data_IF_012218064991
#
_entry.id   IF_012218064991
#
_cell.length_a   1.000
_cell.length_b   1.000
_cell.length_c   1.000
_cell.angle_alpha   90.00
_cell.angle_beta   90.00
_cell.angle_gamma   90.00
#
_symmetry.space_group_name_H-M   'P 1'
#
loop_
_entity.id
_entity.type
_entity.pdbx_description
1 polymer ?
#
# COMPACT_ATOMS: atom_id res chain seq x y z
N UNK A 1 7.10 37.66 -3.08
CA UNK A 1 6.61 37.34 -1.39
C UNK A 1 5.27 36.69 -1.64
N UNK A 2 5.42 35.16 -0.77
CA UNK A 2 4.69 34.37 -0.57
C UNK A 2 3.17 35.07 -0.54
N UNK A 3 2.26 34.99 -0.73
CA UNK A 3 0.96 35.58 -0.54
C UNK A 3 0.52 35.13 0.91
N UNK A 4 -0.34 35.71 1.50
CA UNK A 4 -1.47 35.19 3.08
C UNK A 4 -2.10 33.71 2.83
N UNK A 5 -2.56 33.53 1.77
CA UNK A 5 -3.20 32.48 1.22
C UNK A 5 -2.37 31.76 1.13
N UNK A 6 -1.15 31.31 0.71
CA UNK A 6 -0.03 30.36 0.01
C UNK A 6 0.59 29.69 1.76
N UNK A 7 0.45 31.08 2.42
CA UNK A 7 1.15 30.75 3.87
C UNK A 7 0.16 29.77 4.89
N UNK A 8 -1.29 30.17 4.58
CA UNK A 8 -1.85 28.90 5.14
C UNK A 8 -1.90 27.58 4.61
N UNK A 9 -2.20 27.49 3.54
CA UNK A 9 -1.74 26.52 3.03
C UNK A 9 -0.73 25.79 3.20
N UNK A 10 0.62 26.32 3.26
CA UNK A 10 1.30 25.19 3.93
C UNK A 10 1.29 24.98 5.20
N UNK A 11 0.79 25.73 6.18
CA UNK A 11 0.71 25.24 7.55
C UNK A 11 -0.24 23.95 7.50
N UNK A 12 -1.38 23.97 6.68
CA UNK A 12 -2.13 22.96 6.59
C UNK A 12 -1.29 21.72 6.07
N UNK A 13 -0.87 22.04 5.07
CA UNK A 13 -0.02 21.06 4.46
C UNK A 13 1.12 20.33 5.79
N UNK A 14 1.85 21.58 6.62
CA UNK A 14 2.91 20.91 7.29
C UNK A 14 2.24 20.00 8.46
N UNK A 15 1.10 20.55 9.12
CA UNK A 15 0.23 20.28 9.85
C UNK A 15 -0.29 18.74 9.57
N UNK A 16 -0.85 18.44 8.06
CA UNK A 16 -1.03 17.24 7.92
C UNK A 16 0.26 16.39 8.01
N UNK A 17 1.52 16.93 7.39
CA UNK A 17 2.43 15.82 7.51
C UNK A 17 2.57 15.29 8.85
N UNK A 18 2.89 16.28 9.69
CA UNK A 18 3.10 16.31 11.26
C UNK A 18 2.51 14.92 11.85
N UNK A 19 0.76 15.30 11.75
CA UNK A 19 -0.01 14.49 12.46
C UNK A 19 0.15 13.19 11.56
N UNK A 20 0.78 12.88 10.45
CA UNK A 20 0.83 11.76 10.06
C UNK A 20 1.79 10.71 9.88
N UNK A 21 2.71 11.46 10.28
CA UNK A 21 4.49 11.20 10.45
C UNK A 21 5.01 10.83 11.92
N UNK A 22 4.22 11.36 12.44
CA UNK A 22 4.51 11.12 14.06
C UNK A 22 3.33 10.48 15.19
N UNK A 23 2.90 9.97 13.85
CA UNK A 23 1.89 8.61 14.24
C UNK A 23 0.77 9.25 15.57
N UNK A 24 0.70 10.46 15.65
CA UNK A 24 -0.01 11.27 16.43
C UNK A 24 -1.67 10.68 16.38
N UNK A 25 -2.30 10.62 15.17
CA UNK A 25 -3.35 10.10 14.72
C UNK A 25 -3.30 9.22 13.45
N UNK A 26 -4.58 7.93 13.37
CA UNK A 26 -4.00 7.35 11.77
C UNK A 26 -3.96 8.16 10.49
N UNK A 27 -3.23 7.41 9.88
CA UNK A 27 -3.15 8.55 8.48
C UNK A 27 -4.65 8.98 7.54
N UNK A 28 -5.59 8.32 7.80
CA UNK A 28 -6.81 8.39 7.50
C UNK A 28 -7.28 9.89 8.08
N UNK A 29 -7.16 9.92 9.90
CA UNK A 29 -7.73 10.81 10.41
C UNK A 29 -6.71 12.48 9.86
N UNK A 30 -5.37 12.17 9.99
CA UNK A 30 -4.47 13.54 9.32
C UNK A 30 -5.01 13.87 8.51
N UNK A 31 -5.36 12.80 7.30
CA UNK A 31 -5.93 13.82 6.01
C UNK A 31 -6.85 14.06 6.12
N UNK A 32 -8.19 13.72 6.56
CA UNK A 32 -9.26 14.33 7.10
C UNK A 32 -9.54 15.70 7.57
N UNK A 33 -8.57 15.84 8.29
CA UNK A 33 -8.25 17.26 9.18
C UNK A 33 -7.75 17.80 7.89
N UNK A 34 -6.58 17.53 7.52
CA UNK A 34 -6.01 18.42 6.66
C UNK A 34 -6.99 18.85 5.31
N UNK A 35 -7.73 17.71 5.19
CA UNK A 35 -8.89 18.32 3.57
C UNK A 35 -10.30 19.42 4.68
N UNK A 36 -10.50 18.89 5.73
CA UNK A 36 -11.59 19.64 5.91
C UNK A 36 -11.04 21.26 6.68
N UNK A 37 -9.92 21.16 6.75
CA UNK A 37 -9.05 22.45 7.23
C UNK A 37 -9.23 23.20 5.54
N UNK A 38 -8.31 22.43 4.84
CA UNK A 38 -8.45 23.35 3.40
C UNK A 38 -9.26 23.65 3.07
N UNK A 39 -10.04 22.73 3.06
CA UNK A 39 -11.67 23.37 2.51
C UNK A 39 -12.44 24.70 3.25
N UNK A 40 -12.54 24.74 4.22
CA UNK A 40 -13.09 25.28 5.22
C UNK A 40 -12.08 26.46 4.44
N UNK A 41 -10.74 27.01 5.21
CA UNK A 41 -10.05 27.99 4.01
C UNK A 41 -10.40 28.33 2.72
N UNK A 42 -10.62 27.40 2.00
CA UNK A 42 -10.54 27.45 0.81
C UNK A 42 -11.91 28.87 0.16
N UNK A 43 -13.09 27.87 1.07
CA UNK A 43 -14.22 28.51 1.20
C UNK A 43 -14.35 30.51 1.47
N UNK A 44 -13.35 30.04 2.76
CA UNK A 44 -13.60 31.53 3.19
C UNK A 44 -12.64 32.77 3.10
N UNK A 45 -11.75 32.27 2.08
CA UNK A 45 -11.18 33.11 1.29
C UNK A 45 -11.32 32.89 -0.13
N UNK A 46 -12.32 32.68 -0.23
CA UNK A 46 -12.83 32.43 -2.16
C UNK A 46 -11.95 32.25 -2.74
N UNK A 47 -10.66 31.05 -2.41
CA UNK A 47 -10.00 30.62 -3.50
C UNK A 47 -10.68 29.06 -4.29
N UNK A 48 -11.56 28.57 -3.43
CA UNK A 48 -12.06 27.38 -4.37
C UNK A 48 -13.95 27.81 -4.21
N UNK A 49 -14.22 27.05 -5.10
CA UNK A 49 -15.64 26.71 -5.36
C UNK A 49 -16.22 25.84 -4.68
N UNK A 50 -17.84 25.76 -4.21
CA UNK A 50 -18.29 24.26 -3.36
C UNK A 50 -18.15 23.21 -4.40
N UNK A 51 -18.22 23.74 -6.04
CA UNK A 51 -17.99 22.75 -7.39
C UNK A 51 -16.74 22.02 -7.04
N UNK A 52 -15.43 22.68 -7.23
CA UNK A 52 -14.32 22.10 -7.75
C UNK A 52 -13.66 21.78 -6.04
N UNK A 53 -14.60 21.70 -5.05
CA UNK A 53 -14.00 20.95 -3.80
C UNK A 53 -14.41 19.60 -3.75
N UNK A 54 -15.57 19.33 -4.55
CA UNK A 54 -16.39 18.32 -5.26
C UNK A 54 -15.15 17.41 -5.90
N UNK A 55 -14.63 18.04 -6.85
CA UNK A 55 -13.78 17.57 -7.75
C UNK A 55 -12.50 16.93 -7.52
N UNK A 56 -11.62 17.56 -6.24
CA UNK A 56 -10.33 16.74 -5.55
C UNK A 56 -10.89 15.33 -5.14
N UNK A 57 -11.82 14.92 -5.13
CA UNK A 57 -12.94 13.25 -4.97
C UNK A 57 -12.29 12.65 -5.74
N UNK A 58 -11.05 12.29 -6.41
CA UNK A 58 -11.01 10.93 -7.54
C UNK A 58 -12.37 10.04 -6.84
N UNK A 59 -13.48 9.46 -7.27
CA UNK A 59 -13.66 8.41 -6.74
C UNK A 59 -13.48 7.10 -7.68
N UNK A 60 -12.80 7.45 -8.91
CA UNK A 60 -12.27 6.73 -9.94
C UNK A 60 -11.22 5.52 -8.99
N UNK A 61 -10.34 7.07 -8.53
CA UNK A 61 -9.43 5.58 -7.71
C UNK A 61 -10.20 4.98 -6.25
N UNK A 62 -11.06 5.90 -5.93
CA UNK A 62 -11.35 5.28 -4.64
C UNK A 62 -11.98 3.66 -4.66
N UNK A 63 -13.40 3.63 -5.81
CA UNK A 63 -13.91 2.17 -6.32
C UNK A 63 -12.69 1.77 -6.98
N UNK A 64 -11.17 1.78 -7.55
CA UNK A 64 -10.71 0.87 -8.32
C UNK A 64 -9.66 0.50 -6.74
N UNK A 65 -9.37 1.24 -5.26
CA UNK A 65 -8.71 0.57 -4.31
C UNK A 65 -9.58 -0.20 -4.14
N UNK A 66 -11.02 0.28 -3.83
CA UNK A 66 -12.26 -0.84 -3.42
C UNK A 66 -12.15 -1.80 -4.05
N UNK A 67 -12.04 -2.13 -4.97
CA UNK A 67 -12.30 -3.12 -5.80
C UNK A 67 -10.88 -4.60 -5.97
N UNK A 68 -9.97 -3.38 -6.15
CA UNK A 68 -9.10 -4.26 -5.59
C UNK A 68 -8.78 -5.30 -4.00
N UNK A 69 -8.96 -4.15 -3.05
CA UNK A 69 -9.18 -4.79 -1.91
C UNK A 69 -10.34 -6.13 -1.34
N UNK A 70 -11.54 -6.37 -2.16
CA UNK A 70 -12.39 -7.20 -2.22
C UNK A 70 -12.16 -8.39 -2.99
N UNK A 71 -11.65 -7.90 -4.47
CA UNK A 71 -10.92 -8.87 -5.20
C UNK A 71 -9.49 -10.13 -4.31
N UNK A 72 -8.68 -8.68 -3.74
CA UNK A 72 -7.63 -9.72 -3.03
C UNK A 72 -8.33 -10.35 -1.96
N UNK A 73 -9.25 -9.75 -0.90
CA UNK A 73 -10.04 -10.59 0.05
C UNK A 73 -10.95 -12.21 -0.38
N UNK A 74 -10.84 -12.37 -1.89
CA UNK A 74 -11.61 -13.42 -2.12
C UNK A 74 -10.77 -14.17 -2.57
N UNK A 75 -9.65 -13.88 -3.38
CA UNK A 75 -8.13 -15.20 -3.45
C UNK A 75 -7.64 -15.19 -2.32
N UNK A 76 -7.75 -14.43 -1.56
CA UNK A 76 -7.33 -15.18 -0.23
C UNK A 76 -7.96 -16.41 0.57
N UNK A 77 -9.20 -16.21 0.59
CA UNK A 77 -9.91 -16.86 0.70
C UNK A 77 -10.54 -18.44 -0.13
N UNK A 78 -10.17 -18.39 -1.05
CA UNK A 78 -10.03 -19.41 -2.15
C UNK A 78 -9.01 -20.36 -2.30
N UNK A 79 -8.09 -20.04 -1.04
CA UNK A 79 -6.92 -21.37 -0.75
C UNK A 79 -6.47 -20.90 -1.82
N UNK A 80 -6.13 -20.01 -2.80
CA UNK A 80 -4.91 -19.71 -4.20
C UNK A 80 -3.77 -19.70 -3.23
N UNK A 81 -3.51 -19.08 -2.64
CA UNK A 81 -2.30 -18.91 -2.41
C UNK A 81 -1.19 -20.49 -1.45
N UNK A 82 -2.05 -20.92 -0.58
CA UNK A 82 -1.56 -22.71 -0.36
C UNK A 82 -1.29 -22.77 -1.37
N UNK A 83 -2.08 -23.20 -3.31
CA UNK A 83 -2.09 -24.30 -4.09
C UNK A 83 -0.39 -23.28 -4.28
N UNK A 84 -0.14 -22.34 -4.70
CA UNK A 84 1.06 -21.32 -4.78
C UNK A 84 2.00 -21.69 -4.16
N UNK A 85 1.77 -21.57 -2.50
CA UNK A 85 3.10 -22.35 -1.99
C UNK A 85 2.99 -24.04 -1.82
N UNK A 86 2.55 -24.81 -2.40
CA UNK A 86 2.68 -26.14 -2.35
C UNK A 86 3.64 -26.37 -3.97
N UNK A 87 3.55 -25.36 -4.91
CA UNK A 87 4.15 -25.81 -6.07
C UNK A 87 5.50 -24.97 -5.87
N UNK A 88 5.59 -24.18 -5.24
CA UNK A 88 6.78 -23.25 -5.10
C UNK A 88 7.72 -23.91 -4.25
N UNK A 89 7.36 -24.83 -3.02
CA UNK A 89 7.45 -26.11 -2.26
C UNK A 89 8.27 -27.12 -3.07
N UNK A 90 7.51 -27.34 -3.88
CA UNK A 90 7.68 -28.49 -4.95
C UNK A 90 8.84 -28.34 -6.20
N UNK A 91 8.69 -26.80 -6.21
CA UNK A 91 9.76 -26.40 -7.35
C UNK A 91 11.29 -26.04 -7.15
N UNK A 92 11.21 -25.54 -5.44
CA UNK A 92 12.52 -25.81 -4.99
C UNK A 92 12.99 -26.53 -4.40
N UNK A 93 12.12 -27.86 -4.33
CA UNK A 93 12.45 -29.48 -3.60
C UNK A 93 12.60 -29.06 -2.39
N UNK A 94 12.09 -27.90 -1.74
CA UNK A 94 12.48 -27.72 0.04
C UNK A 94 13.71 -27.15 0.06
N UNK A 95 14.64 -26.82 -0.67
CA UNK A 95 15.62 -25.72 -0.61
C UNK A 95 15.71 -24.39 -0.08
N UNK A 96 15.69 -24.07 0.87
CA UNK A 96 15.41 -22.66 1.38
C UNK A 96 16.24 -21.69 0.68
N UNK A 97 17.29 -21.81 0.06
CA UNK A 97 18.15 -21.00 -0.79
C UNK A 97 17.45 -21.03 -1.98
N UNK A 98 17.07 -22.20 -2.82
CA UNK A 98 15.81 -21.40 -3.91
C UNK A 98 15.05 -21.25 -3.62
N UNK A 99 13.99 -21.23 -2.70
CA UNK A 99 12.71 -20.97 -2.46
C UNK A 99 12.91 -19.17 -1.71
N UNK A 100 14.14 -19.04 -1.40
CA UNK A 100 14.39 -17.70 -1.21
C UNK A 100 14.61 -16.85 -2.56
N UNK A 101 15.39 -17.59 -3.56
CA UNK A 101 15.48 -16.54 -4.90
C UNK A 101 14.18 -16.55 -5.50
N UNK A 102 13.62 -17.49 -5.90
CA UNK A 102 12.33 -17.86 -6.47
C UNK A 102 10.88 -17.18 -5.85
N UNK A 103 11.03 -16.49 -4.50
CA UNK A 103 10.10 -15.48 -3.79
C UNK A 103 10.77 -14.12 -4.23
N UNK A 104 11.65 -13.87 -4.09
CA UNK A 104 12.31 -12.56 -4.71
C UNK A 104 12.37 -12.30 -6.27
N UNK A 105 12.56 -12.95 -6.56
CA UNK A 105 11.88 -13.26 -8.46
C UNK A 105 10.67 -13.08 -8.47
N UNK A 106 9.25 -13.71 -8.25
CA UNK A 106 8.23 -13.41 -8.25
C UNK A 106 7.76 -12.63 -7.58
N UNK A 107 8.27 -11.75 -6.00
CA UNK A 107 8.09 -10.91 -5.91
C UNK A 107 8.39 -9.28 -7.02
N UNK A 108 9.47 -9.13 -7.29
CA UNK A 108 9.81 -8.30 -8.36
C UNK A 108 8.98 -8.48 -9.42
N UNK A 109 8.69 -9.77 -10.38
CA UNK A 109 7.76 -9.98 -11.10
C UNK A 109 6.33 -9.60 -10.88
N UNK A 110 5.86 -9.55 -10.23
CA UNK A 110 4.56 -9.37 -9.48
C UNK A 110 4.30 -7.59 -9.47
N UNK A 111 5.14 -6.73 -8.85
CA UNK A 111 5.56 -5.78 -9.06
C UNK A 111 5.74 -4.88 -9.98
N UNK A 112 5.33 -5.40 -11.36
CA UNK A 112 5.58 -4.94 -12.29
C UNK A 112 3.57 -4.96 -12.79
N UNK A 113 2.98 -5.74 -12.50
CA UNK A 113 1.78 -5.88 -12.76
C UNK A 113 0.65 -5.31 -11.66
N UNK A 114 1.17 -5.38 -10.42
CA UNK A 114 0.20 -5.12 -8.93
C UNK A 114 1.07 -3.72 -8.49
N UNK A 115 -0.44 -2.80 -7.50
CA UNK A 115 0.04 -1.90 -6.50
C UNK A 115 1.48 -2.68 -5.66
N UNK A 116 2.23 -1.44 -4.79
CA UNK A 116 3.09 -2.28 -3.58
C UNK A 116 2.10 -3.19 -2.75
N UNK A 117 1.14 -2.24 -2.49
CA UNK A 117 0.21 -3.05 -0.95
C UNK A 117 -0.25 -4.08 -1.53
N UNK A 118 -0.33 -4.17 -2.75
CA UNK A 118 -1.13 -6.06 -2.78
C UNK A 118 -0.28 -6.38 -3.44
N UNK A 119 0.73 -6.10 -3.69
CA UNK A 119 2.06 -7.13 -4.22
C UNK A 119 2.44 -7.99 -2.46
N UNK A 120 2.64 -7.17 -1.65
CA UNK A 120 3.49 -7.27 -0.56
C UNK A 120 2.13 -7.95 0.54
N UNK A 121 1.00 -7.73 0.49
CA UNK A 121 0.03 -8.72 0.89
C UNK A 121 -0.20 -9.91 0.51
N UNK A 122 0.24 -10.19 -1.21
CA UNK A 122 -0.01 -11.60 -1.71
C UNK A 122 1.39 -12.32 -1.29
N UNK A 123 2.44 -11.64 -1.36
CA UNK A 123 3.88 -12.35 -1.22
C UNK A 123 3.79 -12.63 0.47
N UNK A 124 3.52 -11.52 1.22
CA UNK A 124 3.20 -12.39 2.78
C UNK A 124 2.64 -13.43 3.01
N UNK A 125 1.44 -13.45 2.09
CA UNK A 125 0.64 -14.53 2.71
C UNK A 125 1.18 -15.96 1.72
N UNK A 126 1.46 -15.52 0.75
CA UNK A 126 2.35 -16.95 0.28
C UNK A 126 3.90 -17.42 1.14
N UNK A 127 4.81 -16.57 1.24
CA UNK A 127 5.90 -16.91 2.18
C UNK A 127 5.62 -17.09 3.94
N UNK A 128 4.52 -16.76 4.23
CA UNK A 128 4.04 -16.75 5.46
C UNK A 128 3.47 -18.40 5.79
N UNK A 129 2.78 -19.13 4.53
CA UNK A 129 2.06 -20.06 4.37
C UNK A 129 3.21 -21.42 4.25
N UNK A 130 4.26 -20.80 3.03
CA UNK A 130 5.46 -22.19 3.02
C UNK A 130 6.51 -21.79 3.64
N UNK A 131 6.55 -20.27 5.23
CA UNK A 131 7.88 -20.82 6.18
C UNK A 131 6.47 -21.84 7.05
N UNK A 132 5.49 -22.05 7.27
CA UNK A 132 4.73 -22.74 8.26
C UNK A 132 4.61 -23.84 7.86
N UNK A 133 4.43 -24.22 6.81
CA UNK A 133 4.95 -25.55 6.01
C UNK A 133 5.82 -26.17 5.91
N UNK A 134 7.13 -25.52 6.46
CA UNK A 134 8.61 -26.36 5.91
C UNK A 134 9.10 -25.72 7.61
N UNK A 135 8.69 -25.33 8.49
CA UNK A 135 8.87 -24.85 10.03
C UNK A 135 10.61 -24.00 9.37
N UNK A 136 10.27 -22.77 8.60
CA UNK A 136 11.80 -22.25 8.41
C UNK A 136 11.06 -20.61 9.13
N UNK A 137 11.89 -19.51 9.41
CA UNK A 137 11.76 -18.54 9.99
C UNK A 137 11.26 -17.40 8.49
N UNK A 138 10.12 -17.09 9.04
CA UNK A 138 9.66 -15.61 7.94
C UNK A 138 10.11 -14.68 7.81
N UNK A 139 11.20 -14.25 8.74
CA UNK A 139 11.39 -12.83 8.51
C UNK A 139 12.59 -12.58 7.50
N UNK A 140 13.17 -13.39 6.99
CA UNK A 140 14.15 -13.13 5.62
C UNK A 140 13.12 -13.17 4.08
N UNK A 141 12.14 -13.93 4.52
CA UNK A 141 11.31 -14.21 3.06
C UNK A 141 10.42 -12.44 2.75
N UNK A 142 10.08 -12.38 4.16
CA UNK A 142 9.24 -11.23 4.25
C UNK A 142 10.08 -9.78 3.83
N UNK A 143 11.62 -9.41 4.07
CA UNK A 143 11.90 -8.93 4.20
C UNK A 143 12.40 -8.73 2.33
N UNK A 144 13.07 -9.77 1.93
CA UNK A 144 13.31 -9.79 0.90
C UNK A 144 12.60 -9.45 0.29
N UNK A 145 10.96 -10.05 -0.50
CA UNK A 145 9.58 -9.61 -0.87
C UNK A 145 9.73 -7.73 -0.73
N UNK A 146 10.04 -7.86 0.35
CA UNK A 146 9.73 -6.31 0.54
C UNK A 146 10.62 -5.07 -0.37
N UNK A 147 11.76 -5.76 -0.16
CA UNK A 147 12.66 -5.10 -1.12
C UNK A 147 12.39 -5.15 -2.71
N UNK A 148 12.51 -6.61 -3.01
CA UNK A 148 12.07 -6.94 -4.11
C UNK A 148 11.16 -6.21 -4.76
N UNK A 149 9.84 -6.06 -4.40
CA UNK A 149 8.49 -5.49 -4.88
C UNK A 149 9.08 -3.91 -4.81
N UNK A 150 9.75 -3.13 -4.13
CA UNK A 150 9.95 -1.78 -3.99
C UNK A 150 10.85 -1.22 -5.38
N UNK A 151 12.17 -2.54 -5.83
CA UNK A 151 12.98 -2.39 -6.54
C UNK A 151 12.06 -3.07 -7.66
N UNK A 152 11.46 -3.82 -8.30
CA UNK A 152 10.71 -4.32 -9.40
C UNK A 152 9.22 -2.89 -9.72
N UNK A 153 9.19 -2.43 -9.28
CA UNK A 153 7.59 -1.38 -9.52
C UNK A 153 8.46 -0.01 -10.45
N UNK A 154 9.59 -0.02 -10.04
CA UNK A 154 10.64 1.53 -11.06
C UNK A 154 10.10 1.33 -12.45
#
# INVERSE_FOLDING_TARGET
>A
MLSVVSMIYIGIYLLTLLLASAELTSLSVAALIGAALSTLFGIILGVFTPEEIIEFIDFRVILLLVGVMVTFEVVERSGLFRVIALYAIKYSRGDPKILFFSLCFVSAVLSLFLSDVTAILLIAAAAGTIARIMNYDPVPYFVSAAIMINLGGT
#
